data_IF_339456689772
#
_entry.id   IF_339456689772
#
_cell.length_a   1.000
_cell.length_b   1.000
_cell.length_c   1.000
_cell.angle_alpha   90.00
_cell.angle_beta   90.00
_cell.angle_gamma   90.00
#
_symmetry.space_group_name_H-M   'P 1'
#
loop_
_entity.id
_entity.type
_entity.pdbx_description
1 polymer ?
#
# COMPACT_ATOMS: atom_id res chain seq x y z
N UNK A 1 33.93 42.39 19.67
CA UNK A 1 33.26 41.35 19.61
C UNK A 1 31.98 41.73 18.83
N UNK A 2 31.49 40.59 18.26
CA UNK A 2 30.32 40.04 18.06
C UNK A 2 29.99 38.66 17.77
N UNK A 3 29.29 37.87 18.87
CA UNK A 3 29.17 36.31 18.63
C UNK A 3 27.70 36.28 19.26
N UNK A 4 26.89 34.74 18.64
CA UNK A 4 25.65 34.37 18.67
C UNK A 4 24.62 34.88 17.90
N UNK A 5 24.11 33.78 17.15
CA UNK A 5 24.04 32.39 17.09
C UNK A 5 22.99 31.94 16.13
N UNK A 6 23.61 30.92 15.46
CA UNK A 6 22.71 30.68 14.43
C UNK A 6 22.07 29.81 14.76
N UNK A 7 20.97 30.15 14.77
CA UNK A 7 19.75 28.44 14.71
C UNK A 7 19.64 27.76 13.85
N UNK A 8 20.64 26.73 13.73
CA UNK A 8 20.17 25.29 12.57
C UNK A 8 18.96 24.52 12.47
N UNK A 9 18.01 25.38 11.85
CA UNK A 9 16.39 24.09 11.94
C UNK A 9 16.76 22.76 11.20
N UNK A 10 17.04 21.46 11.74
CA UNK A 10 17.47 20.19 11.25
C UNK A 10 15.87 19.93 11.54
N UNK A 11 15.65 20.21 9.50
CA UNK A 11 14.35 19.76 9.41
C UNK A 11 15.14 17.91 9.30
N UNK A 12 14.64 16.90 10.08
CA UNK A 12 14.61 15.53 9.50
C UNK A 12 13.72 14.86 8.21
N UNK A 13 13.97 15.08 7.16
CA UNK A 13 13.11 14.30 5.91
C UNK A 13 13.90 13.19 6.67
N UNK A 14 13.37 11.99 6.18
CA UNK A 14 13.98 10.51 6.54
C UNK A 14 13.85 9.82 4.90
N UNK A 15 14.84 10.08 4.35
CA UNK A 15 15.10 9.47 2.92
C UNK A 15 15.20 8.24 3.31
N UNK A 16 15.15 7.11 3.31
CA UNK A 16 15.41 5.96 3.53
C UNK A 16 15.67 5.10 1.97
N UNK A 17 17.19 5.66 1.87
CA UNK A 17 17.39 4.58 0.36
C UNK A 17 17.75 3.34 0.70
N UNK A 18 17.26 2.74 0.17
CA UNK A 18 17.66 1.19 0.05
C UNK A 18 18.21 0.99 -1.67
N UNK A 19 19.36 0.74 -1.19
CA UNK A 19 20.60 0.54 -2.41
C UNK A 19 20.64 -1.15 -2.81
N UNK A 20 19.66 -2.16 -4.04
CA UNK A 20 19.95 -3.26 -4.40
C UNK A 20 20.57 -2.86 -5.86
N UNK A 21 21.79 -3.03 -6.18
CA UNK A 21 22.35 -3.14 -7.72
C UNK A 21 22.85 -4.26 -7.97
N UNK A 22 21.96 -5.16 -9.16
CA UNK A 22 22.15 -6.14 -10.06
C UNK A 22 22.39 -5.63 -11.43
N UNK A 23 22.76 -5.89 -12.22
CA UNK A 23 23.55 -5.37 -13.81
C UNK A 23 22.57 -5.83 -14.81
N UNK A 24 22.46 -4.96 -15.70
CA UNK A 24 20.80 -5.14 -16.87
C UNK A 24 22.05 -6.03 -18.19
N UNK A 25 21.02 -6.81 -18.70
CA UNK A 25 20.81 -7.13 -19.90
C UNK A 25 19.60 -6.80 -21.19
N UNK A 26 20.03 -6.19 -21.94
CA UNK A 26 18.46 -5.38 -23.07
C UNK A 26 18.33 -6.48 -23.78
N UNK A 27 16.85 -5.80 -23.88
CA UNK A 27 15.95 -6.36 -25.39
C UNK A 27 14.40 -5.22 -25.54
N UNK A 28 14.05 -5.55 -26.62
CA UNK A 28 13.52 -4.45 -27.20
C UNK A 28 11.49 -4.83 -26.96
N UNK A 29 10.73 -3.95 -27.21
CA UNK A 29 9.84 -3.48 -26.42
C UNK A 29 8.41 -3.82 -27.79
N UNK A 30 7.25 -4.85 -27.24
CA UNK A 30 6.13 -4.87 -28.07
C UNK A 30 5.18 -3.71 -27.48
N UNK A 31 4.17 -3.66 -28.15
CA UNK A 31 2.58 -2.93 -27.89
C UNK A 31 1.68 -3.49 -27.61
N UNK A 32 0.64 -3.32 -26.61
CA UNK A 32 -0.17 -3.54 -26.49
C UNK A 32 -1.57 -3.14 -26.66
N UNK A 33 -2.77 -3.63 -27.11
CA UNK A 33 -4.12 -3.36 -27.27
C UNK A 33 -5.09 -2.94 -26.26
N UNK A 34 -6.24 -2.44 -26.39
CA UNK A 34 -7.16 -1.61 -25.55
C UNK A 34 -8.29 -3.18 -25.40
N UNK A 35 -8.47 -2.69 -23.83
CA UNK A 35 -9.26 -3.36 -22.86
C UNK A 35 -10.89 -2.99 -22.82
N UNK A 36 -11.57 -3.49 -23.11
CA UNK A 36 -13.18 -3.31 -23.77
C UNK A 36 -14.14 -4.11 -22.16
N UNK A 37 -14.78 -2.62 -21.50
CA UNK A 37 -15.80 -3.54 -20.31
C UNK A 37 -16.80 -4.26 -20.48
N UNK A 38 -16.60 -4.64 -19.42
CA UNK A 38 -18.32 -5.99 -19.89
C UNK A 38 -19.15 -5.22 -18.01
N UNK A 39 -20.33 -5.44 -18.65
CA UNK A 39 -21.68 -5.04 -17.59
C UNK A 39 -22.18 -5.86 -16.15
N UNK A 40 -22.26 -5.15 -14.76
CA UNK A 40 -22.53 -5.70 -13.65
C UNK A 40 -24.10 -6.25 -13.09
N UNK A 41 -24.02 -7.81 -12.81
CA UNK A 41 -24.90 -8.11 -12.38
C UNK A 41 -24.98 -8.83 -11.00
N UNK A 42 -26.04 -8.51 -10.11
CA UNK A 42 -26.27 -9.44 -9.08
C UNK A 42 -26.38 -9.54 -7.75
N UNK A 43 -26.67 -8.62 -6.41
CA UNK A 43 -26.04 -8.10 -5.44
C UNK A 43 -26.41 -9.61 -3.95
N UNK A 44 -26.14 -11.13 -4.89
CA UNK A 44 -26.07 -11.97 -3.97
C UNK A 44 -24.76 -12.92 -3.94
N UNK A 45 -24.37 -12.63 -5.06
CA UNK A 45 -23.10 -13.28 -5.39
C UNK A 45 -21.80 -12.68 -5.09
N UNK A 46 -21.77 -11.38 -5.40
CA UNK A 46 -20.54 -10.35 -5.20
C UNK A 46 -20.21 -10.69 -3.16
N UNK A 47 -20.97 -10.57 -2.61
CA UNK A 47 -20.46 -10.84 -1.63
C UNK A 47 -19.26 -12.63 -1.23
N UNK A 48 -19.71 -13.23 -1.57
CA UNK A 48 -18.86 -14.78 -1.93
C UNK A 48 -17.71 -14.39 -2.32
N UNK A 49 -18.00 -14.08 -3.80
CA UNK A 49 -16.90 -13.83 -4.59
C UNK A 49 -15.91 -12.81 -3.99
N UNK A 50 -15.97 -11.94 -3.48
CA UNK A 50 -15.06 -11.05 -2.45
C UNK A 50 -14.46 -11.67 -1.53
N UNK A 51 -15.28 -12.68 -1.08
CA UNK A 51 -14.48 -13.23 0.16
C UNK A 51 -13.71 -14.70 -0.48
N UNK A 52 -13.72 -14.93 -1.80
CA UNK A 52 -13.05 -15.74 -2.19
C UNK A 52 -11.69 -15.45 -2.74
N UNK A 53 -11.83 -14.38 -3.07
CA UNK A 53 -10.35 -13.39 -3.80
C UNK A 53 -9.88 -13.42 -2.62
N UNK A 54 -10.35 -12.49 -1.40
CA UNK A 54 -9.38 -12.58 -0.14
C UNK A 54 -8.73 -13.77 0.04
N UNK A 55 -9.59 -14.73 0.45
CA UNK A 55 -9.17 -16.26 0.70
C UNK A 55 -7.98 -16.65 -0.27
N UNK A 56 -7.77 -16.58 -1.78
CA UNK A 56 -6.60 -16.77 -2.69
C UNK A 56 -5.88 -15.87 -2.48
N UNK A 57 -5.91 -14.87 -2.22
CA UNK A 57 -4.89 -13.46 -2.28
C UNK A 57 -4.06 -14.00 -1.03
N UNK A 58 -4.45 -14.09 0.42
CA UNK A 58 -4.20 -14.79 1.58
C UNK A 58 -2.99 -16.19 1.42
N UNK A 59 -3.85 -17.04 0.76
CA UNK A 59 -3.13 -18.42 0.58
C UNK A 59 -2.20 -18.18 -0.49
N UNK A 60 -2.01 -17.90 -1.39
CA UNK A 60 -0.68 -17.42 -2.67
C UNK A 60 0.11 -16.71 -1.84
N UNK A 61 -0.03 -15.52 -1.28
CA UNK A 61 1.20 -15.33 -0.08
C UNK A 61 2.04 -16.50 0.36
N UNK A 62 1.09 -16.62 1.79
CA UNK A 62 1.57 -17.96 2.72
C UNK A 62 2.08 -19.05 2.09
N UNK A 63 1.29 -19.68 1.14
CA UNK A 63 1.19 -21.30 0.30
C UNK A 63 2.67 -21.41 -0.38
N UNK A 64 2.71 -20.02 -1.31
CA UNK A 64 4.01 -19.79 -2.05
C UNK A 64 5.67 -19.27 -1.11
N UNK A 65 5.28 -18.41 -0.44
CA UNK A 65 6.33 -17.64 0.61
C UNK A 65 6.73 -18.35 1.80
N UNK A 66 5.64 -18.86 2.98
CA UNK A 66 5.80 -19.42 3.80
C UNK A 66 6.14 -21.10 3.27
N UNK A 67 5.60 -21.20 2.77
CA UNK A 67 5.41 -22.95 2.74
C UNK A 67 6.67 -23.33 1.67
N UNK A 68 6.76 -22.51 0.34
CA UNK A 68 7.78 -22.73 -0.72
C UNK A 68 6.35 -23.79 -1.61
N UNK A 69 5.26 -23.69 -1.30
CA UNK A 69 4.46 -24.44 -2.25
C UNK A 69 3.81 -23.77 -3.55
N UNK A 70 4.72 -24.38 -4.59
CA UNK A 70 4.98 -23.52 -5.95
C UNK A 70 3.57 -23.56 -6.55
N UNK A 71 3.17 -25.20 -6.08
CA UNK A 71 1.96 -25.87 -7.42
C UNK A 71 0.01 -24.51 -7.01
N UNK A 72 0.37 -23.80 -5.78
CA UNK A 72 -0.23 -22.29 -5.40
C UNK A 72 -0.72 -21.80 -6.36
N UNK A 73 0.68 -21.18 -7.45
CA UNK A 73 0.60 -20.40 -7.92
C UNK A 73 -0.30 -20.99 -9.61
N UNK A 74 -0.14 -22.05 -10.32
CA UNK A 74 -0.38 -22.83 -10.91
C UNK A 74 -2.29 -22.67 -11.11
N UNK A 75 -2.65 -23.07 -9.77
CA UNK A 75 -4.25 -23.28 -9.28
C UNK A 75 -4.80 -21.64 -9.60
N UNK A 76 -4.01 -20.90 -9.06
CA UNK A 76 -4.61 -19.45 -8.54
C UNK A 76 -4.23 -18.25 -9.35
N UNK A 77 -3.15 -18.26 -10.23
CA UNK A 77 -2.66 -17.39 -10.91
C UNK A 77 -2.62 -17.90 -12.33
N UNK A 78 -3.12 -16.43 -12.82
CA UNK A 78 -3.21 -16.73 -14.18
C UNK A 78 -1.84 -17.02 -14.97
N UNK A 79 -1.37 -17.58 -16.50
CA UNK A 79 -0.23 -17.89 -17.07
C UNK A 79 0.05 -16.53 -17.80
N UNK A 80 -0.73 -15.82 -18.13
CA UNK A 80 -0.67 -14.10 -18.49
C UNK A 80 -0.35 -13.10 -17.17
N UNK A 81 -0.17 -13.86 -15.98
CA UNK A 81 0.01 -12.54 -15.02
C UNK A 81 0.64 -11.60 -15.18
N UNK A 82 0.16 -10.44 -14.75
CA UNK A 82 1.22 -9.29 -15.15
C UNK A 82 1.57 -9.25 -13.27
N UNK A 83 3.33 -8.29 -13.16
CA UNK A 83 4.02 -7.98 -12.18
C UNK A 83 4.31 -6.41 -12.21
N UNK A 84 4.33 -6.09 -10.86
CA UNK A 84 4.26 -4.83 -10.78
C UNK A 84 5.21 -4.10 -9.58
N UNK A 85 5.63 -5.33 -9.08
CA UNK A 85 6.99 -5.77 -8.11
C UNK A 85 8.15 -5.03 -8.73
N UNK A 86 8.88 -4.18 -8.30
CA UNK A 86 10.21 -4.10 -9.27
C UNK A 86 11.46 -4.81 -8.92
N UNK A 87 11.49 -5.74 -7.61
CA UNK A 87 12.28 -6.86 -7.33
C UNK A 87 12.13 -8.09 -8.27
N UNK A 88 10.40 -8.29 -8.41
CA UNK A 88 10.23 -9.68 -9.40
C UNK A 88 10.01 -9.53 -10.96
N UNK A 89 10.60 -10.34 -11.46
CA UNK A 89 10.20 -10.40 -12.79
C UNK A 89 9.13 -10.86 -13.61
N UNK A 90 8.22 -10.39 -14.31
CA UNK A 90 7.06 -10.69 -14.88
C UNK A 90 7.09 -12.07 -15.13
N UNK A 91 5.24 -12.50 -15.22
CA UNK A 91 4.97 -14.03 -15.38
C UNK A 91 4.90 -14.66 -14.54
N UNK A 92 3.84 -15.77 -14.28
CA UNK A 92 3.88 -16.49 -13.51
C UNK A 92 5.07 -17.67 -13.04
N UNK A 93 5.48 -17.82 -14.06
CA UNK A 93 6.68 -18.60 -13.58
C UNK A 93 7.63 -18.31 -13.27
N UNK A 94 7.80 -16.92 -13.76
CA UNK A 94 8.80 -15.63 -12.57
C UNK A 94 8.21 -15.86 -11.17
N UNK A 95 7.19 -15.40 -10.75
CA UNK A 95 6.63 -15.90 -9.40
C UNK A 95 6.80 -16.70 -8.38
N UNK A 96 6.74 -18.26 -9.23
CA UNK A 96 7.25 -19.88 -8.75
C UNK A 96 8.56 -18.97 -8.30
N UNK A 97 9.60 -18.81 -9.42
CA UNK A 97 11.13 -18.85 -9.05
C UNK A 97 11.51 -17.91 -8.22
N UNK A 98 10.59 -16.93 -8.40
CA UNK A 98 11.04 -15.81 -6.35
C UNK A 98 10.43 -16.34 -5.39
N UNK A 99 9.36 -17.03 -5.66
CA UNK A 99 9.13 -17.23 -3.88
C UNK A 99 9.95 -18.63 -3.44
N UNK A 100 10.27 -19.50 -4.52
CA UNK A 100 10.95 -20.71 -4.49
C UNK A 100 12.56 -20.35 -3.80
N UNK A 101 12.81 -18.98 -4.39
CA UNK A 101 14.37 -18.56 -3.67
C UNK A 101 14.03 -17.65 -2.89
N UNK A 102 13.20 -17.13 -2.44
CA UNK A 102 12.82 -16.26 -1.55
C UNK A 102 12.67 -17.26 0.06
N UNK A 103 12.09 -18.42 -0.08
CA UNK A 103 12.17 -19.60 0.70
C UNK A 103 12.79 -20.23 1.06
N UNK A 104 13.54 -20.55 0.11
CA UNK A 104 15.34 -21.35 0.42
C UNK A 104 16.10 -20.18 1.31
N UNK A 105 16.75 -18.93 0.69
CA UNK A 105 16.96 -18.05 1.77
C UNK A 105 16.65 -17.93 3.10
N UNK A 106 15.47 -17.35 2.94
CA UNK A 106 14.23 -17.45 4.69
C UNK A 106 13.17 -17.89 4.75
N UNK A 107 13.70 -19.90 5.31
CA UNK A 107 12.71 -20.57 5.87
C UNK A 107 11.99 -20.54 6.38
N UNK A 108 12.11 -19.36 7.13
CA UNK A 108 11.23 -19.06 8.15
C UNK A 108 10.31 -17.74 8.01
N UNK A 109 10.68 -17.73 6.65
CA UNK A 109 9.49 -16.36 6.31
C UNK A 109 7.93 -16.67 6.65
N UNK A 110 7.35 -15.40 7.61
CA UNK A 110 5.96 -15.17 7.95
C UNK A 110 5.54 -13.83 7.76
N UNK A 111 4.41 -14.22 6.44
CA UNK A 111 3.30 -12.83 6.26
C UNK A 111 2.38 -12.90 7.59
N UNK A 112 2.56 -11.89 8.48
CA UNK A 112 1.59 -11.45 9.61
C UNK A 112 0.78 -10.86 9.25
N UNK A 113 -0.81 -11.27 8.56
CA UNK A 113 -1.69 -10.09 7.99
C UNK A 113 -2.52 -9.71 8.69
N UNK A 114 -2.79 -8.19 9.04
CA UNK A 114 -3.01 -7.45 9.69
C UNK A 114 -4.74 -7.42 9.33
N UNK A 115 -5.22 -6.71 7.77
CA UNK A 115 -6.03 -6.53 7.40
C UNK A 115 -5.93 -6.61 6.20
N UNK A 116 -7.04 -7.59 5.52
CA UNK A 116 -7.62 -7.88 3.59
C UNK A 116 -9.26 -6.99 3.41
N UNK A 117 -9.04 -6.39 2.52
CA UNK A 117 -10.45 -6.01 1.95
C UNK A 117 -10.20 -6.04 0.27
N UNK A 118 -11.55 -6.45 0.03
CA UNK A 118 -11.80 -6.84 -1.47
C UNK A 118 -13.10 -5.70 -2.08
N UNK A 119 -12.87 -5.16 -2.98
CA UNK A 119 -14.03 -4.53 -3.99
C UNK A 119 -13.84 -4.84 -5.30
N UNK A 120 -14.82 -5.13 -5.92
CA UNK A 120 -14.99 -5.86 -7.29
C UNK A 120 -14.11 -6.66 -7.36
N UNK A 121 -12.87 -6.61 -8.51
CA UNK A 121 -11.80 -7.26 -8.90
C UNK A 121 -10.75 -7.27 -7.89
N UNK A 122 -10.29 -6.78 -7.49
CA UNK A 122 -9.40 -6.05 -6.24
C UNK A 122 -9.43 -6.56 -5.04
N UNK A 123 -8.04 -6.96 -4.66
CA UNK A 123 -8.01 -7.51 -3.50
C UNK A 123 -6.80 -6.47 -2.75
N UNK A 124 -6.92 -5.66 -1.77
CA UNK A 124 -5.59 -5.24 -0.72
C UNK A 124 -5.08 -6.22 0.10
N UNK A 125 -3.86 -6.60 0.99
CA UNK A 125 -3.57 -7.24 2.05
C UNK A 125 -2.75 -6.19 2.22
N UNK A 126 -3.00 -5.61 3.59
CA UNK A 126 -1.64 -5.19 4.57
C UNK A 126 -0.98 -6.52 5.73
N UNK A 127 -0.41 -6.01 5.39
CA UNK A 127 0.67 -7.32 6.37
C UNK A 127 2.10 -6.84 6.75
N UNK A 128 2.65 -7.43 8.53
CA UNK A 128 4.01 -7.17 8.25
C UNK A 128 4.85 -8.58 7.46
N UNK A 129 5.79 -8.29 6.70
CA UNK A 129 6.58 -9.68 6.65
C UNK A 129 7.81 -9.84 7.17
N UNK A 130 7.54 -10.61 7.86
CA UNK A 130 8.96 -11.33 8.69
C UNK A 130 9.91 -12.33 7.74
N UNK A 131 11.16 -11.84 7.12
CA UNK A 131 12.09 -12.64 6.30
C UNK A 131 12.61 -13.58 7.47
N UNK A 132 12.98 -12.45 8.69
CA UNK A 132 14.36 -13.60 9.58
C UNK A 132 13.35 -13.49 10.84
N UNK A 133 13.04 -14.65 12.08
CA UNK A 133 12.74 -14.36 13.12
C UNK A 133 13.19 -13.60 14.18
N UNK A 134 12.43 -12.57 15.13
CA UNK A 134 12.90 -11.72 15.48
C UNK A 134 13.06 -10.22 15.20
N UNK A 135 12.97 -10.14 13.52
CA UNK A 135 13.65 -9.07 13.33
C UNK A 135 12.12 -8.40 13.50
N UNK A 136 12.02 -7.04 13.09
CA UNK A 136 10.77 -6.34 13.22
C UNK A 136 9.90 -6.44 11.45
N UNK A 137 10.72 -6.77 10.67
CA UNK A 137 9.85 -6.99 8.99
C UNK A 137 9.85 -5.79 8.96
N UNK A 138 8.70 -5.96 7.27
CA UNK A 138 8.46 -4.67 6.41
C UNK A 138 7.43 -4.82 6.38
N UNK A 139 6.70 -3.11 6.65
CA UNK A 139 5.27 -3.49 6.15
C UNK A 139 5.22 -3.29 4.69
N UNK A 140 3.88 -4.31 4.47
CA UNK A 140 3.61 -4.99 2.80
C UNK A 140 1.96 -4.62 2.40
N UNK A 141 2.24 -3.53 1.71
CA UNK A 141 0.42 -3.55 0.96
C UNK A 141 0.96 -4.20 -0.72
N UNK A 142 0.21 -5.35 -0.34
CA UNK A 142 -0.33 -5.90 -1.50
C UNK A 142 -1.40 -5.68 -2.28
N UNK A 143 -1.46 -5.78 -3.25
CA UNK A 143 -2.87 -5.60 -4.47
C UNK A 143 -2.95 -6.54 -5.45
N UNK A 144 -3.92 -6.87 -5.89
CA UNK A 144 -4.12 -8.42 -6.56
C UNK A 144 -5.65 -7.60 -7.26
N UNK A 145 -5.57 -7.80 -8.67
CA UNK A 145 -6.29 -7.81 -9.39
C UNK A 145 -6.53 -9.04 -9.81
N UNK A 146 -8.15 -9.67 -10.20
CA UNK A 146 -8.22 -10.97 -10.16
C UNK A 146 -9.24 -10.68 -11.93
N UNK A 147 -9.20 -12.29 -12.60
CA UNK A 147 -9.87 -12.23 -13.69
C UNK A 147 -10.27 -13.81 -13.87
N UNK A 148 -11.49 -14.32 -13.64
CA UNK A 148 -12.13 -15.56 -14.33
C UNK A 148 -11.53 -16.69 -12.76
N UNK A 149 -11.63 -15.40 -11.58
CA UNK A 149 -11.34 -16.47 -10.18
C UNK A 149 -9.84 -16.74 -10.09
N UNK A 150 -8.88 -15.97 -10.94
CA UNK A 150 -7.46 -16.42 -11.11
C UNK A 150 -6.68 -15.02 -10.57
N UNK A 151 -5.47 -14.67 -9.77
CA UNK A 151 -4.92 -13.49 -10.08
C UNK A 151 -4.27 -13.34 -11.18
N UNK A 152 -4.59 -11.94 -11.68
CA UNK A 152 -4.23 -11.79 -12.76
C UNK A 152 -3.17 -10.66 -13.17
N UNK A 153 -2.48 -9.97 -11.83
CA UNK A 153 -2.11 -9.03 -11.60
C UNK A 153 -1.97 -8.23 -10.81
N UNK A 154 -0.55 -7.91 -10.11
CA UNK A 154 0.01 -7.21 -8.62
C UNK A 154 0.67 -6.27 -8.56
N UNK A 155 0.69 -5.48 -7.86
CA UNK A 155 1.18 -4.13 -7.32
C UNK A 155 1.61 -4.84 -6.00
N UNK A 156 2.65 -3.89 -5.68
CA UNK A 156 3.11 -4.14 -3.81
C UNK A 156 3.30 -2.52 -3.47
N UNK A 157 3.77 -2.44 -2.71
CA UNK A 157 4.70 -1.07 -1.60
C UNK A 157 4.77 -1.94 -0.36
N UNK A 158 6.46 -1.50 -0.12
CA UNK A 158 6.90 -2.09 0.89
C UNK A 158 7.67 -1.19 1.51
N UNK A 159 8.00 -1.05 3.00
CA UNK A 159 8.68 -0.19 3.77
C UNK A 159 9.23 -1.02 5.10
N UNK A 160 10.58 -0.85 5.25
CA UNK A 160 11.03 -1.28 6.90
C UNK A 160 10.58 -0.70 7.99
N UNK A 161 10.14 -1.96 8.63
CA UNK A 161 9.35 -0.80 9.91
C UNK A 161 10.32 -0.77 10.74
N UNK A 162 10.49 1.08 11.03
CA UNK A 162 11.57 1.82 11.81
C UNK A 162 11.47 1.59 13.29
N UNK A 163 12.58 1.33 13.77
CA UNK A 163 12.65 1.44 15.36
C UNK A 163 12.11 2.09 16.06
N UNK A 164 11.62 2.86 15.83
CA UNK A 164 10.41 4.04 16.28
C UNK A 164 9.85 4.51 15.56
N UNK A 165 9.01 5.35 16.13
CA UNK A 165 7.62 6.26 15.16
C UNK A 165 7.58 7.76 16.18
N UNK A 166 7.25 8.88 15.52
CA UNK A 166 7.15 10.01 15.53
C UNK A 166 5.55 10.08 17.17
N UNK A 167 4.84 9.38 16.39
CA UNK A 167 3.74 8.90 17.04
C UNK A 167 3.51 8.29 18.25
N UNK A 168 4.61 6.68 18.21
CA UNK A 168 4.63 6.45 19.69
C UNK A 168 4.10 5.23 18.63
N UNK A 169 2.77 5.03 18.02
CA UNK A 169 2.23 4.06 17.46
C UNK A 169 3.04 2.91 16.87
N UNK A 170 3.09 1.80 16.08
CA UNK A 170 3.22 0.78 15.41
C UNK A 170 2.85 0.87 14.13
N UNK A 171 3.14 0.34 13.19
CA UNK A 171 2.63 0.29 11.78
C UNK A 171 1.22 -0.18 11.35
N UNK A 172 0.35 -1.21 12.74
CA UNK A 172 -0.07 -2.36 11.98
C UNK A 172 -1.41 -2.59 13.28
N UNK A 173 -1.39 -1.71 14.47
CA UNK A 173 -2.44 -1.72 15.24
C UNK A 173 -3.46 -1.04 14.75
N UNK A 174 -4.48 -1.62 15.24
CA UNK A 174 -6.47 -0.67 15.55
C UNK A 174 -6.66 -0.55 16.67
N UNK A 175 -6.82 0.54 17.18
CA UNK A 175 -7.13 0.43 18.87
C UNK A 175 -8.27 1.27 18.81
N UNK A 176 -8.95 1.71 17.51
CA UNK A 176 -10.19 2.18 17.53
C UNK A 176 -11.17 1.47 17.68
N UNK A 177 -12.62 1.43 18.35
CA UNK A 177 -13.94 0.53 18.50
C UNK A 177 -14.43 0.00 16.67
N UNK A 178 -14.87 -1.36 16.69
CA UNK A 178 -13.99 -2.58 17.61
C UNK A 178 -12.22 -2.53 16.90
N UNK A 179 -12.33 -3.02 17.84
CA UNK A 179 -10.19 -3.21 17.57
C UNK A 179 -10.49 -4.53 16.91
N UNK A 180 -10.71 -4.22 15.31
CA UNK A 180 -10.56 -6.06 15.13
C UNK A 180 -9.93 -5.04 13.00
N UNK A 181 -8.66 -5.98 12.57
CA UNK A 181 -8.24 -5.44 11.67
C UNK A 181 -9.45 -5.94 10.02
N UNK A 182 -10.54 -6.85 10.30
CA UNK A 182 -11.82 -6.84 9.79
C UNK A 182 -12.31 -5.79 9.16
N UNK A 183 -12.79 -5.35 8.11
CA UNK A 183 -13.61 -4.58 7.73
C UNK A 183 -15.02 -4.59 8.51
N UNK A 184 -15.68 -3.31 8.22
CA UNK A 184 -17.09 -3.28 9.28
C UNK A 184 -18.26 -3.99 7.98
N UNK A 185 -19.46 -3.34 8.07
CA UNK A 185 -21.09 -3.77 7.03
C UNK A 185 -20.51 -2.74 5.81
N UNK A 186 -20.48 -3.90 4.78
CA UNK A 186 -20.33 -3.73 3.14
C UNK A 186 -21.64 -2.56 2.94
N UNK A 187 -22.63 -2.42 3.63
CA UNK A 187 -23.86 -1.43 3.59
C UNK A 187 -22.77 -0.28 3.21
N UNK A 188 -21.30 0.14 4.14
CA UNK A 188 -20.72 1.50 4.38
C UNK A 188 -19.53 1.88 3.27
N UNK A 189 -19.31 0.45 2.29
CA UNK A 189 -18.40 0.74 1.26
C UNK A 189 -18.52 1.97 0.83
N UNK A 190 -19.77 2.12 0.08
CA UNK A 190 -19.57 3.30 -0.94
C UNK A 190 -19.63 4.67 -0.21
N UNK A 191 -20.47 4.96 0.55
CA UNK A 191 -20.14 6.42 1.27
C UNK A 191 -18.59 5.84 2.14
N UNK A 192 -18.26 5.38 2.41
CA UNK A 192 -17.24 5.40 3.27
C UNK A 192 -15.99 5.77 1.69
N UNK A 193 -16.26 5.06 1.00
CA UNK A 193 -15.19 5.05 -0.35
C UNK A 193 -15.33 6.95 -1.01
N UNK A 194 -16.30 7.36 -1.04
CA UNK A 194 -16.63 8.55 -1.54
C UNK A 194 -16.13 9.81 -0.31
N UNK A 195 -16.48 9.09 0.99
CA UNK A 195 -15.77 10.21 1.64
C UNK A 195 -14.02 10.41 1.73
N UNK A 196 -13.92 9.08 2.11
CA UNK A 196 -12.19 9.20 1.82
C UNK A 196 -11.56 9.67 0.50
N UNK A 197 -12.05 8.81 -0.70
CA UNK A 197 -11.92 10.23 -1.82
C UNK A 197 -11.80 11.40 -1.88
N UNK A 198 -12.55 11.86 -1.28
CA UNK A 198 -12.71 13.57 -1.49
C UNK A 198 -11.89 14.39 -0.45
N UNK A 199 -11.99 13.21 0.63
CA UNK A 199 -10.82 14.06 2.13
C UNK A 199 -9.44 13.45 1.63
N UNK A 200 -8.99 12.74 0.74
CA UNK A 200 -7.60 12.51 -0.17
C UNK A 200 -7.27 13.45 -0.48
N UNK A 201 -8.40 14.10 -1.70
CA UNK A 201 -8.17 14.98 -2.66
C UNK A 201 -7.98 16.05 -2.13
N UNK A 202 -8.76 16.78 -1.10
CA UNK A 202 -8.65 17.85 -0.46
C UNK A 202 -7.35 18.04 0.25
N UNK A 203 -7.11 17.09 1.18
CA UNK A 203 -5.85 17.24 2.08
C UNK A 203 -4.68 17.03 1.00
N UNK A 204 -4.15 15.79 0.13
CA UNK A 204 -3.29 15.88 -0.08
C UNK A 204 -2.80 16.01 -1.79
N UNK A 205 -4.06 16.49 -2.62
CA UNK A 205 -3.99 16.76 -4.07
C UNK A 205 -3.61 17.59 -4.09
N UNK A 206 -4.44 18.91 -3.46
CA UNK A 206 -4.96 20.25 -3.11
C UNK A 206 -4.36 20.68 -2.17
N UNK A 207 -3.76 20.11 -1.38
CA UNK A 207 -3.15 20.51 -0.19
C UNK A 207 -3.91 21.35 0.68
N UNK A 208 -4.67 21.19 1.08
CA UNK A 208 -5.85 21.79 1.71
C UNK A 208 -6.06 21.25 3.30
N UNK A 209 -5.26 22.10 4.07
CA UNK A 209 -5.18 21.27 5.84
C UNK A 209 -6.27 21.66 6.26
N UNK A 210 -7.27 22.36 5.65
CA UNK A 210 -8.71 22.39 6.39
C UNK A 210 -9.49 21.39 6.72
N UNK A 211 -9.02 20.22 5.18
CA UNK A 211 -9.75 18.87 5.24
C UNK A 211 -9.47 18.15 6.51
N UNK A 212 -8.60 18.22 7.36
CA UNK A 212 -8.62 17.60 8.34
C UNK A 212 -9.75 18.48 9.50
N UNK A 213 -9.95 19.21 9.45
CA UNK A 213 -11.34 19.59 10.17
C UNK A 213 -12.40 18.92 10.04
N UNK A 214 -12.84 18.91 8.65
CA UNK A 214 -13.88 18.40 8.21
C UNK A 214 -14.41 16.64 7.83
N UNK A 215 -13.14 16.03 7.96
CA UNK A 215 -13.06 14.61 7.27
C UNK A 215 -12.52 13.63 8.43
N UNK A 216 -11.61 14.18 9.76
CA UNK A 216 -10.68 13.75 10.50
C UNK A 216 -11.83 13.72 11.61
N UNK A 217 -12.27 12.23 12.86
CA UNK A 217 -12.69 12.50 14.13
C UNK A 217 -11.32 13.55 14.88
N UNK A 218 -11.73 13.81 15.83
CA UNK A 218 -10.69 14.36 17.11
C UNK A 218 -10.19 13.34 17.78
N UNK A 219 -10.50 12.54 17.58
CA UNK A 219 -9.92 10.96 18.43
C UNK A 219 -9.62 9.97 17.12
N UNK A 220 -8.48 10.53 16.34
CA UNK A 220 -8.29 9.98 15.24
C UNK A 220 -6.74 9.79 15.53
N UNK A 221 -6.25 7.82 14.95
CA UNK A 221 -5.10 7.98 15.43
C UNK A 221 -4.03 7.60 14.38
N UNK A 222 -2.78 8.37 14.07
CA UNK A 222 -2.32 8.18 13.09
C UNK A 222 -0.73 7.02 13.07
N UNK A 223 -0.27 6.06 12.27
CA UNK A 223 0.26 4.79 11.95
C UNK A 223 1.44 5.06 11.45
N UNK A 224 1.53 6.29 10.16
CA UNK A 224 3.00 6.98 9.88
C UNK A 224 3.97 6.95 10.56
N UNK A 225 4.57 6.12 10.17
CA UNK A 225 6.01 6.35 11.62
C UNK A 225 6.39 7.75 11.60
N UNK A 226 6.43 8.27 10.44
CA UNK A 226 6.99 9.90 10.48
C UNK A 226 6.32 10.95 10.70
N UNK A 227 5.06 11.04 11.35
CA UNK A 227 4.04 11.48 11.52
C UNK A 227 3.66 11.07 12.61
N UNK A 228 3.32 12.88 13.33
CA UNK A 228 2.80 12.73 15.24
C UNK A 228 1.14 12.46 15.36
N UNK A 229 1.09 11.55 16.14
CA UNK A 229 -0.26 11.36 16.44
C UNK A 229 -1.74 12.42 16.70
N UNK A 230 -2.78 12.65 16.20
CA UNK A 230 -3.67 13.19 16.47
C UNK A 230 -3.66 13.95 15.21
N UNK A 231 -4.92 14.79 14.86
CA UNK A 231 -4.98 15.58 14.08
C UNK A 231 -3.97 17.27 14.23
N UNK A 232 -3.67 17.52 15.43
CA UNK A 232 -2.75 18.11 15.58
C UNK A 232 -1.45 17.82 14.91
N UNK A 233 -0.90 16.58 14.95
CA UNK A 233 0.54 16.17 14.45
C UNK A 233 0.18 15.99 12.78
N UNK A 234 -1.32 15.58 12.27
CA UNK A 234 -0.59 15.35 11.15
C UNK A 234 -0.85 16.94 10.57
N UNK A 235 -1.61 17.63 10.78
CA UNK A 235 -1.94 18.91 10.37
C UNK A 235 -0.13 20.07 10.55
N UNK A 236 0.27 19.51 11.40
CA UNK A 236 1.83 20.22 11.77
C UNK A 236 3.27 19.24 10.35
N UNK A 237 2.71 18.33 10.27
CA UNK A 237 3.64 17.26 9.75
C UNK A 237 3.53 17.59 8.36
N UNK A 238 2.31 17.38 7.62
CA UNK A 238 1.74 17.21 6.15
C UNK A 238 1.81 18.79 5.84
N UNK A 239 1.34 20.35 6.83
CA UNK A 239 2.45 21.61 6.76
C UNK A 239 3.63 21.80 5.95
N UNK A 240 4.20 20.51 7.59
CA UNK A 240 6.00 20.87 6.53
C UNK A 240 6.25 20.35 5.82
N UNK A 241 5.82 18.91 5.13
CA UNK A 241 5.73 18.59 4.03
C UNK A 241 5.51 19.33 2.64
N UNK A 242 4.28 20.25 3.28
CA UNK A 242 3.75 20.46 1.47
C UNK A 242 5.00 21.91 1.64
N UNK A 243 5.31 22.24 2.48
CA UNK A 243 6.40 23.51 2.47
C UNK A 243 7.36 23.24 1.75
N UNK A 244 7.65 21.99 2.44
CA UNK A 244 9.41 21.56 1.79
C UNK A 244 9.37 21.03 0.16
N UNK A 245 8.08 21.20 -0.22
CA UNK A 245 7.68 19.84 -1.66
C UNK A 245 6.53 21.03 -2.05
N UNK A 246 6.97 22.07 -1.93
CA UNK A 246 6.07 23.06 -2.67
C UNK A 246 5.01 22.72 -4.26
N UNK A 247 6.19 21.56 -5.30
CA UNK A 247 6.17 21.13 -6.34
C UNK A 247 5.13 19.78 -6.65
N UNK A 248 5.00 19.55 -5.23
CA UNK A 248 4.39 17.79 -5.09
C UNK A 248 3.26 17.81 -5.77
N UNK A 249 3.31 16.71 -6.64
CA UNK A 249 2.35 16.04 -7.66
C UNK A 249 1.70 15.42 -6.98
N UNK A 250 0.58 14.31 -6.41
CA UNK A 250 0.28 13.40 -6.38
C UNK A 250 -0.79 12.79 -7.37
N UNK A 251 -1.24 11.94 -7.79
CA UNK A 251 -2.00 10.71 -8.75
C UNK A 251 -2.32 9.46 -8.32
N UNK A 252 -3.26 9.67 -7.46
CA UNK A 252 -4.20 8.47 -7.38
C UNK A 252 -4.58 7.41 -8.63
N UNK A 253 -3.74 6.24 -8.55
CA UNK A 253 -4.21 5.14 -9.11
C UNK A 253 -5.05 4.39 -9.25
N UNK A 254 -5.59 3.72 -8.19
CA UNK A 254 -6.87 3.21 -7.34
C UNK A 254 -7.37 3.24 -6.33
N UNK A 255 -8.54 3.06 -6.14
CA UNK A 255 -9.19 3.21 -4.51
C UNK A 255 -9.80 1.87 -4.47
N UNK A 256 -9.60 1.02 -3.35
CA UNK A 256 -10.33 0.25 -2.79
C UNK A 256 -11.07 0.08 -1.58
N UNK A 257 -12.42 -0.20 -1.34
CA UNK A 257 -12.99 -0.38 -0.21
C UNK A 257 -13.69 -1.36 0.26
N UNK A 258 -13.94 -1.64 1.64
CA UNK A 258 -14.70 -2.76 1.92
C UNK A 258 -14.94 -2.63 3.51
N UNK A 259 -16.36 -2.23 3.54
CA UNK A 259 -17.13 -1.76 5.01
C UNK A 259 -16.44 0.00 5.14
N UNK A 260 -15.36 -0.21 6.56
CA UNK A 260 -14.94 1.08 7.17
C UNK A 260 -13.35 1.21 6.70
N UNK A 261 -12.99 0.16 5.59
CA UNK A 261 -11.65 0.67 5.39
C UNK A 261 -11.36 0.81 3.96
N UNK A 262 -10.65 2.02 3.95
CA UNK A 262 -10.88 2.37 2.20
C UNK A 262 -8.79 2.42 2.02
N UNK A 263 -8.30 1.91 1.25
CA UNK A 263 -7.00 1.86 0.58
C UNK A 263 -7.34 2.75 -0.68
N UNK A 264 -6.16 3.68 -0.83
CA UNK A 264 -5.91 4.74 -2.10
C UNK A 264 -4.71 4.18 -2.25
N UNK A 265 -4.26 4.00 -3.50
CA UNK A 265 -2.36 3.74 -3.89
C UNK A 265 -2.64 4.94 -4.68
N UNK A 266 -1.38 5.75 -4.75
CA UNK A 266 -0.64 6.63 -5.19
C UNK A 266 0.65 6.90 -5.84
N UNK A 267 1.01 7.93 -6.75
CA UNK A 267 2.31 8.52 -7.08
C UNK A 267 2.39 9.45 -6.52
N UNK A 268 3.55 9.53 -5.84
CA UNK A 268 3.77 11.02 -5.48
C UNK A 268 4.70 11.02 -6.10
N UNK A 269 4.92 12.61 -6.29
CA UNK A 269 6.28 13.43 -6.99
C UNK A 269 6.87 14.31 -6.48
N UNK A 270 7.81 14.36 -5.37
CA UNK A 270 8.18 15.17 -4.33
C UNK A 270 8.68 17.12 -5.06
N UNK A 271 9.63 16.51 -6.47
CA UNK A 271 9.63 17.57 -7.07
C UNK A 271 9.72 17.18 -9.09
N UNK A 272 9.95 18.03 -10.04
CA UNK A 272 9.55 17.44 -11.04
C UNK A 272 10.93 16.80 -11.57
N UNK A 273 10.59 15.91 -12.22
CA UNK A 273 11.77 15.25 -12.98
C UNK A 273 12.21 13.87 -12.10
N UNK A 274 11.49 13.92 -10.80
CA UNK A 274 11.99 12.78 -10.27
C UNK A 274 10.78 11.23 -10.62
N UNK A 275 11.57 10.39 -10.22
CA UNK A 275 10.50 9.10 -9.86
C UNK A 275 9.78 9.26 -9.47
N UNK A 276 9.76 9.74 -8.32
CA UNK A 276 8.42 9.48 -7.32
C UNK A 276 8.57 8.29 -6.42
N UNK A 277 7.75 7.94 -5.44
CA UNK A 277 7.09 7.57 -4.56
C UNK A 277 5.92 6.16 -4.86
N UNK A 278 5.86 5.20 -5.09
CA UNK A 278 4.49 4.18 -4.50
C UNK A 278 3.69 3.77 -3.00
N UNK A 279 2.78 5.05 -2.57
CA UNK A 279 2.38 4.84 -1.43
C UNK A 279 0.53 4.32 -1.23
N UNK A 280 0.54 3.72 -0.45
CA UNK A 280 -0.62 3.16 -0.75
C UNK A 280 -0.95 3.19 1.01
N UNK A 281 -1.78 4.54 1.40
CA UNK A 281 -3.04 4.80 2.27
C UNK A 281 -3.76 3.99 2.51
N UNK A 282 -4.24 3.84 3.82
CA UNK A 282 -5.20 2.57 4.09
C UNK A 282 -5.70 3.73 5.31
N UNK A 283 -7.42 3.98 5.48
CA UNK A 283 -7.87 4.57 6.22
C UNK A 283 -9.07 3.86 6.81
N UNK A 284 -9.45 4.50 8.34
CA UNK A 284 -10.17 3.34 8.80
C UNK A 284 -11.83 4.88 8.84
N UNK A 285 -12.80 4.36 8.39
CA UNK A 285 -14.13 5.16 9.04
C UNK A 285 -15.01 4.79 9.93
N UNK A 286 -15.63 6.53 10.66
CA UNK A 286 -16.07 5.58 11.64
C UNK A 286 -17.19 6.61 11.83
N UNK A 287 -18.47 6.64 12.06
CA UNK A 287 -19.41 7.69 12.21
C UNK A 287 -19.63 8.88 11.03
N UNK A 288 -19.33 8.65 9.57
CA UNK A 288 -18.68 9.60 9.04
C UNK A 288 -17.67 10.47 9.12
N UNK A 289 -16.40 9.90 9.66
CA UNK A 289 -15.22 10.71 9.98
C UNK A 289 -13.85 9.96 9.76
N UNK A 290 -12.73 9.84 9.54
CA UNK A 290 -11.67 9.24 9.31
C UNK A 290 -10.93 9.21 10.69
N UNK A 291 -11.05 8.15 11.34
CA UNK A 291 -10.67 7.45 12.80
C UNK A 291 -9.46 6.57 12.83
N UNK A 292 -8.71 6.51 11.92
CA UNK A 292 -7.12 6.31 11.74
C UNK A 292 -7.05 5.70 10.46
N UNK A 293 -5.63 6.20 10.14
CA UNK A 293 -4.64 5.64 9.29
C UNK A 293 -3.10 4.93 9.07
N UNK A 294 -3.07 4.09 8.25
CA UNK A 294 -1.97 4.00 8.57
C UNK A 294 -1.65 3.56 6.78
N UNK A 295 0.11 4.23 6.36
CA UNK A 295 0.61 3.69 5.11
C UNK A 295 1.66 3.10 4.92
N UNK A 296 2.28 3.12 4.04
CA UNK A 296 3.32 2.20 3.26
C UNK A 296 3.90 2.74 2.23
N UNK A 297 5.52 3.20 1.77
CA UNK A 297 5.88 3.94 1.49
C UNK A 297 7.29 3.76 0.82
N UNK A 298 6.99 3.43 -0.75
CA UNK A 298 8.36 2.79 -1.23
C UNK A 298 9.10 3.89 -2.46
N UNK A 299 10.01 4.18 -2.03
CA UNK A 299 10.60 5.33 -3.61
C UNK A 299 10.67 4.09 -5.10
N UNK A 300 10.11 4.79 -5.82
CA UNK A 300 10.10 3.95 -7.93
C UNK A 300 12.05 4.06 -7.78
N UNK A 301 12.41 2.55 -8.31
CA UNK A 301 13.81 2.22 -8.18
C UNK A 301 13.72 3.17 -9.47
N UNK A 302 15.15 3.46 -10.26
CA UNK A 302 15.46 3.94 -11.35
C UNK A 302 15.98 2.62 -12.21
N UNK A 303 15.34 1.33 -11.30
CA UNK A 303 15.56 0.12 -12.48
C UNK A 303 14.78 -1.30 -12.13
N UNK A 304 14.08 -1.96 -12.59
CA UNK A 304 13.04 -3.34 -12.49
C UNK A 304 13.29 -4.21 -12.80
N UNK A 305 13.51 -5.48 -12.58
CA UNK A 305 12.90 -6.47 -12.88
C UNK A 305 12.23 -7.25 -13.48
N UNK A 306 11.29 -5.85 -14.28
CA UNK A 306 10.47 -6.21 -15.22
C UNK A 306 9.93 -4.54 -15.94
N UNK A 307 9.42 -4.88 -16.97
CA UNK A 307 9.07 -3.13 -17.78
C UNK A 307 8.14 -2.60 -17.24
N UNK A 308 7.06 -2.94 -16.40
CA UNK A 308 5.91 -2.36 -15.61
C UNK A 308 6.11 -1.77 -14.66
N UNK A 309 5.52 -0.23 -14.97
CA UNK A 309 5.58 0.46 -13.94
C UNK A 309 5.06 0.22 -12.41
N UNK A 310 5.08 0.49 -11.66
CA UNK A 310 4.67 0.25 -10.45
C UNK A 310 3.36 0.61 -9.86
N UNK A 311 2.93 1.00 -11.18
CA UNK A 311 1.15 1.73 -11.12
C UNK A 311 0.47 1.24 -11.75
#
# INVERSE_FOLDING_TARGET
MPSRGMTTRRVLVATVATSALLGAATVPAFASPPVSAGHAIGHVDGGARLDYQKTVAVRVLKEAFERGDTEIVDRFVRADYIQHNPLASDGAEALKNFAAGLHQQFPDTEYDVKRVISENDLVVVHSNLVLTPGSRGSAVVDIFRFLDGKIAEHWDTLQDVPDGSVNGNDMFSTVSRPQTGQPGPRSLTAANKALVTKAFDRLIVDKDLSALDLYWSAGYHQYNPGIADGVAGAREGLGAFFRAFPELTVSRKRVVAEGDLVAVHSHYVNAPGERGQSVVDLFRVQGGKIVEHWDVLQDVPATSANDNTMF
#
